data_IF_760490825147
#
_entry.id   IF_760490825147
#
_cell.length_a   1.000
_cell.length_b   1.000
_cell.length_c   1.000
_cell.angle_alpha   90.00
_cell.angle_beta   90.00
_cell.angle_gamma   90.00
#
_symmetry.space_group_name_H-M   'P 1'
#
loop_
_entity.id
_entity.type
_entity.pdbx_description
1 polymer ?
#
# COMPACT_ATOMS: atom_id res chain seq x y z
N UNK A 1 -4.19 -9.59 -19.29
CA UNK A 1 -4.63 -10.75 -18.12
C UNK A 1 -4.55 -9.71 -16.81
N UNK A 2 -5.76 -9.95 -15.81
CA UNK A 2 -5.35 -9.32 -15.04
C UNK A 2 -4.39 -9.35 -13.77
N UNK A 3 -3.89 -8.15 -13.26
CA UNK A 3 -2.91 -8.62 -12.14
C UNK A 3 -3.53 -9.00 -10.82
N UNK A 4 -2.85 -9.48 -9.93
CA UNK A 4 -3.21 -9.91 -8.62
C UNK A 4 -2.35 -9.06 -7.62
N UNK A 5 -2.88 -8.27 -7.61
CA UNK A 5 -2.31 -7.78 -6.29
C UNK A 5 -2.75 -7.08 -4.99
N UNK A 6 -2.19 -7.59 -3.77
CA UNK A 6 -2.25 -7.93 -2.61
C UNK A 6 -1.52 -6.60 -1.80
N UNK A 7 -2.35 -5.83 -0.97
CA UNK A 7 -2.42 -4.35 -0.02
C UNK A 7 -2.28 -4.93 1.15
N UNK A 8 -1.70 -4.40 2.23
CA UNK A 8 -1.59 -3.97 3.95
C UNK A 8 -2.31 -2.95 3.91
N UNK A 9 -2.01 -2.28 5.11
CA UNK A 9 -2.93 -1.28 5.66
C UNK A 9 -2.34 0.06 4.90
N UNK A 10 -1.44 -0.01 5.19
CA UNK A 10 -1.05 1.46 5.09
C UNK A 10 -0.90 2.35 4.00
N UNK A 11 -0.86 1.73 2.67
CA UNK A 11 -0.60 2.56 1.73
C UNK A 11 -2.46 3.13 1.32
N UNK A 12 -3.53 1.98 1.47
CA UNK A 12 -4.59 2.28 1.47
C UNK A 12 -5.35 3.46 2.49
N UNK A 13 -5.04 3.43 3.85
CA UNK A 13 -5.40 4.07 4.98
C UNK A 13 -4.74 6.01 4.47
N UNK A 14 -3.43 5.60 4.04
CA UNK A 14 -3.00 7.11 4.05
C UNK A 14 -3.17 7.58 2.56
N UNK A 15 -3.53 7.37 1.35
CA UNK A 15 -3.92 7.58 0.67
C UNK A 15 -5.32 7.61 0.52
N UNK A 16 -6.18 7.23 1.54
CA UNK A 16 -7.58 7.66 1.50
C UNK A 16 -7.95 9.02 2.53
N UNK A 17 -6.98 9.58 3.22
CA UNK A 17 -6.68 10.32 4.42
C UNK A 17 -6.60 11.61 3.61
N UNK A 18 -5.59 11.34 2.46
CA UNK A 18 -5.44 12.65 1.56
C UNK A 18 -6.84 12.58 0.46
N UNK A 19 -7.62 11.85 0.26
CA UNK A 19 -9.02 11.64 -0.24
C UNK A 19 -7.67 11.37 -1.85
N UNK A 20 -7.07 10.88 -1.96
CA UNK A 20 -6.38 9.71 -3.49
C UNK A 20 -6.18 8.37 -3.20
N UNK A 21 -7.31 7.74 -2.79
CA UNK A 21 -7.36 6.46 -3.05
C UNK A 21 -7.61 5.49 -4.40
N UNK A 22 -8.31 6.68 -5.15
CA UNK A 22 -8.52 6.13 -6.50
C UNK A 22 -7.65 6.39 -7.21
N UNK A 23 -6.57 6.32 -6.93
CA UNK A 23 -5.29 6.62 -7.56
C UNK A 23 -4.66 4.99 -7.97
N UNK A 24 -4.76 3.94 -6.86
CA UNK A 24 -4.51 2.46 -6.28
C UNK A 24 -5.73 1.56 -7.35
N UNK A 25 -6.85 2.35 -7.34
CA UNK A 25 -7.86 1.60 -8.59
C UNK A 25 -7.60 1.74 -10.11
N UNK A 26 -6.99 3.26 -10.12
CA UNK A 26 -6.36 3.55 -11.69
C UNK A 26 -5.18 2.62 -11.88
N UNK A 27 -4.51 2.66 -11.01
CA UNK A 27 -3.34 1.34 -11.50
C UNK A 27 -3.48 -0.03 -11.32
N UNK A 28 -4.36 -0.29 -10.50
CA UNK A 28 -4.75 -1.97 -10.09
C UNK A 28 -5.95 -2.36 -10.91
N UNK A 29 -6.78 -1.31 -10.92
CA UNK A 29 -8.34 -1.94 -11.57
C UNK A 29 -8.87 -2.85 -9.76
N UNK A 30 -7.65 -3.14 -9.45
CA UNK A 30 -8.56 -4.26 -8.19
C UNK A 30 -7.72 -4.53 -7.47
N UNK A 31 -7.96 -4.37 -5.84
CA UNK A 31 -7.03 -4.69 -5.22
C UNK A 31 -7.47 -6.10 -3.51
N UNK A 32 -6.80 -6.78 -3.69
CA UNK A 32 -7.38 -8.06 -2.83
C UNK A 32 -6.81 -7.53 -1.25
N UNK A 33 -7.25 -7.72 -0.16
CA UNK A 33 -6.50 -7.49 1.09
C UNK A 33 -7.28 -8.34 2.05
N UNK A 34 -6.49 -9.17 2.76
CA UNK A 34 -6.45 -10.21 3.99
C UNK A 34 -7.59 -9.61 4.92
N UNK A 35 -8.30 -10.85 5.47
CA UNK A 35 -9.37 -10.09 6.65
C UNK A 35 -8.84 -9.30 7.52
N UNK A 36 -7.55 -9.14 8.43
CA UNK A 36 -7.14 -8.61 9.10
C UNK A 36 -6.85 -7.44 8.91
N UNK A 37 -6.66 -7.18 7.46
CA UNK A 37 -6.35 -5.71 6.64
C UNK A 37 -7.50 -4.98 6.65
N UNK A 38 -8.89 -5.73 6.39
CA UNK A 38 -10.12 -5.37 6.50
C UNK A 38 -10.51 -5.02 7.93
N UNK A 39 -10.31 -5.43 8.72
CA UNK A 39 -10.42 -5.49 10.67
C UNK A 39 -9.74 -4.07 10.40
N UNK A 40 -8.68 -4.18 10.36
CA UNK A 40 -7.89 -2.97 10.72
C UNK A 40 -8.87 -1.85 10.11
N UNK A 41 -8.60 -1.40 8.54
CA UNK A 41 -9.66 -0.51 8.12
C UNK A 41 -11.16 -0.21 8.66
N UNK A 42 -11.31 -1.20 9.09
CA UNK A 42 -13.35 -1.33 9.76
C UNK A 42 -13.11 -0.60 10.83
N UNK A 43 -11.93 -0.43 11.76
CA UNK A 43 -11.71 0.51 13.15
C UNK A 43 -11.52 1.34 12.53
N UNK A 44 -10.93 1.98 11.41
CA UNK A 44 -10.90 3.31 11.43
C UNK A 44 -12.72 4.14 11.71
N UNK A 45 -11.89 5.13 12.48
CA UNK A 45 -13.44 6.15 12.85
C UNK A 45 -14.14 6.89 11.63
N UNK A 46 -15.05 6.83 11.33
CA UNK A 46 -15.59 7.06 10.13
C UNK A 46 -15.89 8.44 10.01
N UNK A 47 -15.55 9.33 11.33
CA UNK A 47 -15.05 10.81 10.96
C UNK A 47 -13.77 11.04 10.57
N UNK A 48 -13.05 10.73 10.19
CA UNK A 48 -11.87 10.59 9.54
C UNK A 48 -11.78 10.85 8.09
N UNK A 49 -11.33 11.37 7.68
CA UNK A 49 -11.37 11.67 6.09
C UNK A 49 -11.05 10.05 5.34
N UNK A 50 -11.56 10.33 4.58
CA UNK A 50 -11.83 8.89 3.38
C UNK A 50 -12.40 7.18 3.94
N UNK A 51 -12.36 7.17 5.30
CA UNK A 51 -12.57 6.37 5.87
C UNK A 51 -14.01 5.59 5.33
N UNK A 52 -15.26 6.37 4.91
CA UNK A 52 -15.98 5.78 4.63
C UNK A 52 -15.69 5.76 2.94
N UNK A 53 -15.07 5.88 2.06
CA UNK A 53 -14.69 5.97 0.98
C UNK A 53 -14.19 4.35 0.68
N UNK A 54 -13.19 4.08 2.18
CA UNK A 54 -12.41 3.17 1.92
C UNK A 54 -13.79 1.81 2.03
N UNK A 55 -14.90 1.77 2.87
CA UNK A 55 -15.81 0.72 3.36
C UNK A 55 -16.26 0.36 2.05
N UNK A 56 -16.68 1.41 1.12
CA UNK A 56 -17.52 1.61 0.66
C UNK A 56 -16.99 1.44 -1.11
N UNK A 57 -15.79 1.34 -0.71
CA UNK A 57 -15.01 0.59 -2.32
C UNK A 57 -15.40 -0.67 -3.00
N UNK A 58 -15.78 -1.26 -3.66
CA UNK A 58 -15.80 -2.64 -4.25
C UNK A 58 -14.72 -2.98 -5.32
N UNK A 59 -14.33 -2.36 -5.21
CA UNK A 59 -12.75 -2.52 -5.82
C UNK A 59 -11.63 -3.03 -4.76
N UNK A 60 -11.69 -2.94 -3.53
CA UNK A 60 -10.57 -3.78 -2.98
C UNK A 60 -11.78 -4.99 -2.02
N UNK A 61 -11.36 -5.94 -2.10
CA UNK A 61 -12.06 -6.99 -2.14
C UNK A 61 -11.37 -8.26 -0.90
N UNK A 62 -11.97 -8.54 0.56
CA UNK A 62 -11.63 -9.44 1.31
C UNK A 62 -11.15 -11.08 0.56
N UNK A 63 -10.35 -11.45 0.90
CA UNK A 63 -9.91 -12.48 0.74
C UNK A 63 -8.88 -13.32 1.81
N UNK A 64 -9.92 -14.35 2.12
CA UNK A 64 -9.70 -15.02 3.14
C UNK A 64 -8.38 -16.21 2.94
N UNK A 65 -7.76 -15.98 3.93
CA UNK A 65 -6.01 -16.93 3.89
C UNK A 65 -6.69 -18.40 4.25
N UNK A 66 -6.19 -19.03 3.25
CA UNK A 66 -6.19 -20.67 3.37
C UNK A 66 -5.48 -21.43 3.96
N UNK A 67 -4.08 -20.99 3.64
CA UNK A 67 -3.04 -21.88 4.75
C UNK A 67 -2.40 -20.75 5.92
N UNK A 68 -2.69 -20.84 7.25
CA UNK A 68 -2.55 -20.67 8.55
C UNK A 68 -1.48 -20.32 8.86
N UNK A 69 -0.80 -21.41 8.74
CA UNK A 69 0.91 -22.13 8.69
C UNK A 69 2.14 -20.82 8.64
N UNK A 70 1.74 -19.92 7.46
CA UNK A 70 2.52 -19.00 7.24
C UNK A 70 2.56 -17.66 8.10
N UNK A 71 1.26 -17.76 8.31
CA UNK A 71 1.17 -16.41 9.26
C UNK A 71 0.95 -16.53 10.47
N UNK A 72 1.36 -17.88 11.11
CA UNK A 72 1.82 -18.27 12.77
C UNK A 72 3.40 -17.59 12.23
N UNK A 73 4.04 -18.22 11.41
CA UNK A 73 5.61 -17.94 11.52
C UNK A 73 5.85 -16.67 11.33
N UNK A 74 5.18 -15.82 10.48
CA UNK A 74 5.10 -14.52 10.52
C UNK A 74 4.98 -13.61 11.33
N UNK A 75 4.03 -13.96 12.01
CA UNK A 75 3.43 -13.30 13.24
C UNK A 75 4.54 -13.21 14.50
N UNK A 76 5.73 -13.90 14.17
CA UNK A 76 6.26 -13.93 15.30
C UNK A 76 7.55 -12.54 15.52
N UNK A 77 7.44 -11.72 14.27
CA UNK A 77 8.19 -10.75 13.95
C UNK A 77 7.36 -9.60 13.37
N UNK A 78 6.22 -9.74 12.71
CA UNK A 78 4.88 -8.77 12.00
C UNK A 78 3.92 -8.75 12.80
N UNK A 79 3.38 -7.40 12.43
CA UNK A 79 1.81 -7.32 13.10
C UNK A 79 0.76 -8.95 12.34
N UNK A 80 -0.27 -8.64 12.62
CA UNK A 80 -1.33 -9.73 12.00
C UNK A 80 -1.38 -9.58 10.83
N UNK A 81 -1.99 -7.77 10.52
CA UNK A 81 -1.67 -7.07 8.77
C UNK A 81 -1.00 -7.56 7.97
N UNK A 82 -0.06 -7.40 8.58
CA UNK A 82 1.30 -7.62 7.48
C UNK A 82 1.73 -8.79 7.43
N UNK A 83 1.51 -10.00 8.17
CA UNK A 83 1.84 -11.47 8.08
C UNK A 83 0.85 -11.67 7.52
N UNK A 84 -0.71 -11.48 7.22
CA UNK A 84 -1.27 -12.17 6.36
C UNK A 84 -1.93 -11.19 5.15
N UNK A 85 -1.21 -10.45 4.81
CA UNK A 85 -0.87 -9.30 3.67
C UNK A 85 0.07 -10.38 2.69
N UNK A 86 1.31 -10.61 3.30
CA UNK A 86 2.42 -11.48 2.68
C UNK A 86 2.12 -12.86 2.77
N UNK A 87 0.86 -13.21 3.73
CA UNK A 87 0.83 -14.93 3.28
C UNK A 87 -0.14 -14.99 2.01
N UNK A 88 -1.44 -13.76 2.14
CA UNK A 88 -2.19 -13.51 1.54
C UNK A 88 -1.66 -13.59 -0.29
N UNK A 89 0.08 -12.98 -0.53
CA UNK A 89 0.57 -12.51 -1.75
C UNK A 89 0.97 -13.84 -2.26
N UNK A 90 2.09 -14.73 -0.98
CA UNK A 90 2.51 -15.90 -1.14
C UNK A 90 1.22 -17.10 -1.89
N UNK A 91 0.14 -16.90 -1.01
CA UNK A 91 -0.55 -17.98 -1.51
C UNK A 91 -1.07 -18.06 -2.61
N UNK A 92 -1.43 -16.57 -3.46
CA UNK A 92 -1.90 -16.26 -4.55
C UNK A 92 -1.08 -15.77 -5.41
N UNK A 93 0.52 -16.39 -5.70
CA UNK A 93 1.26 -15.44 -6.43
C UNK A 93 1.19 -14.48 -6.69
N UNK A 94 0.83 -13.40 -6.19
CA UNK A 94 0.63 -11.82 -6.13
C UNK A 94 1.68 -11.70 -7.36
N UNK A 95 1.43 -10.41 -8.17
CA UNK A 95 2.38 -9.88 -8.93
C UNK A 95 2.65 -8.23 -8.51
N UNK A 96 2.26 -8.24 -7.34
CA UNK A 96 2.39 -6.98 -6.48
C UNK A 96 1.88 -7.37 -5.01
N UNK A 97 2.68 -7.38 -3.77
CA UNK A 97 2.11 -7.16 -2.86
C UNK A 97 2.94 -5.97 -2.77
N UNK A 98 1.39 -4.29 -2.20
CA UNK A 98 2.24 -3.04 -1.49
C UNK A 98 2.18 -3.14 0.10
N UNK A 99 3.30 -2.94 0.51
CA UNK A 99 3.80 -3.07 1.89
C UNK A 99 5.23 -2.00 2.44
N UNK A 100 4.74 -1.31 2.99
CA UNK A 100 5.41 0.05 3.53
C UNK A 100 6.32 -0.21 4.57
N UNK A 101 6.25 -1.16 5.73
CA UNK A 101 7.00 -1.28 6.48
C UNK A 101 8.12 -2.04 6.24
N UNK A 102 9.46 -1.61 6.84
CA UNK A 102 10.70 -1.77 6.85
C UNK A 102 10.48 -3.19 6.91
N UNK A 103 10.21 -3.62 7.98
CA UNK A 103 10.02 -5.30 8.95
C UNK A 103 9.46 -5.84 7.30
N UNK A 104 8.18 -5.79 7.69
CA UNK A 104 7.15 -6.69 6.57
C UNK A 104 8.19 -6.72 5.24
N UNK A 105 8.67 -5.54 4.84
CA UNK A 105 9.42 -5.02 3.33
C UNK A 105 10.84 -6.26 3.07
N UNK A 106 11.38 -6.44 4.26
CA UNK A 106 12.99 -7.03 4.53
C UNK A 106 12.48 -8.59 4.30
N UNK A 107 11.15 -9.15 5.08
CA UNK A 107 10.82 -10.52 4.95
C UNK A 107 10.18 -10.87 3.89
N UNK A 108 9.13 -9.87 2.98
CA UNK A 108 8.54 -10.16 1.68
C UNK A 108 9.41 -10.51 0.84
N UNK A 109 10.68 -9.63 0.53
CA UNK A 109 12.06 -9.52 0.00
C UNK A 109 12.23 -10.96 0.29
N UNK A 110 12.95 -11.33 0.77
CA UNK A 110 13.27 -12.61 1.34
C UNK A 110 12.71 -14.22 1.37
N UNK A 111 11.30 -13.63 0.73
CA UNK A 111 10.44 -14.55 0.79
C UNK A 111 9.75 -14.51 -0.77
N UNK A 112 10.48 -13.89 -1.70
CA UNK A 112 10.95 -13.77 -3.13
C UNK A 112 9.19 -12.90 -3.61
N UNK A 113 8.59 -12.13 -2.60
CA UNK A 113 7.63 -11.24 -3.35
C UNK A 113 7.86 -9.74 -3.83
N UNK A 114 7.57 -9.56 -5.31
CA UNK A 114 7.20 -8.94 -5.83
C UNK A 114 7.04 -7.38 -5.11
N UNK A 115 7.26 -6.40 -4.01
CA UNK A 115 6.58 -5.42 -3.46
C UNK A 115 7.04 -4.00 -3.98
N UNK A 116 5.96 -3.14 -3.43
CA UNK A 116 5.99 -1.71 -3.49
C UNK A 116 5.83 -0.97 -2.49
N UNK A 117 5.90 0.20 -2.18
CA UNK A 117 5.45 1.11 -1.09
C UNK A 117 4.74 2.08 -1.93
N UNK A 118 4.25 3.26 -1.23
CA UNK A 118 3.45 4.01 -1.11
C UNK A 118 4.27 5.09 -2.35
N UNK A 119 5.45 5.03 -2.34
CA UNK A 119 6.40 6.56 -2.88
C UNK A 119 6.30 5.53 -4.68
N UNK A 120 6.60 4.38 -4.42
CA UNK A 120 6.45 3.30 -5.89
C UNK A 120 5.11 3.33 -6.66
N UNK A 121 4.40 3.45 -5.89
CA UNK A 121 2.75 3.80 -6.16
C UNK A 121 2.42 4.92 -6.76
N UNK A 122 3.12 6.41 -6.36
CA UNK A 122 3.13 7.41 -6.81
C UNK A 122 3.83 7.60 -7.85
N UNK A 123 5.21 7.00 -8.18
CA UNK A 123 5.63 6.97 -8.80
C UNK A 123 5.36 5.93 -10.12
N UNK A 124 4.72 5.04 -10.26
CA UNK A 124 4.00 4.46 -11.33
C UNK A 124 2.97 5.06 -11.55
N UNK A 125 2.11 6.00 -10.67
CA UNK A 125 0.93 6.28 -11.56
C UNK A 125 1.58 7.82 -12.22
N UNK A 126 2.82 8.76 -12.02
CA UNK A 126 2.85 9.41 -12.60
C UNK A 126 3.59 9.19 -14.03
N UNK A 127 4.16 8.42 -13.77
CA UNK A 127 4.70 7.13 -14.96
C UNK A 127 3.63 6.74 -16.26
N UNK A 128 2.24 6.76 -15.49
CA UNK A 128 1.26 6.24 -16.57
C UNK A 128 0.09 7.02 -17.19
N UNK A 129 0.73 8.61 -16.23
CA UNK A 129 0.12 9.61 -16.31
C UNK A 129 -1.37 10.05 -15.58
N UNK A 130 -1.53 8.94 -14.72
CA UNK A 130 -2.77 9.33 -13.98
C UNK A 130 -2.56 10.33 -12.75
N UNK A 131 -0.99 11.22 -12.63
CA UNK A 131 -1.23 12.55 -11.73
C UNK A 131 0.06 13.05 -12.63
N UNK A 132 -0.18 14.37 -12.32
CA UNK A 132 1.12 15.33 -13.01
C UNK A 132 2.51 15.39 -12.64
N UNK A 133 1.96 15.17 -11.02
CA UNK A 133 3.53 15.32 -10.37
C UNK A 133 3.49 14.51 -9.25
N UNK A 134 4.33 14.45 -8.61
CA UNK A 134 4.10 13.32 -7.53
C UNK A 134 4.90 14.48 -5.96
N UNK A 135 5.17 15.16 -6.10
CA UNK A 135 5.49 16.24 -5.14
C UNK A 135 4.07 17.01 -3.92
N UNK A 136 3.40 17.01 -4.88
CA UNK A 136 1.92 17.49 -3.79
C UNK A 136 1.29 16.56 -3.20
N UNK A 137 1.64 15.07 -3.78
CA UNK A 137 0.90 14.07 -2.78
C UNK A 137 1.96 13.75 -1.57
N UNK A 138 3.67 13.92 -1.99
CA UNK A 138 4.22 13.39 -1.24
C UNK A 138 4.09 14.57 0.13
N UNK A 139 4.04 15.86 -0.37
CA UNK A 139 3.77 16.78 0.90
C UNK A 139 2.02 16.56 1.86
N UNK A 140 1.52 16.20 1.22
CA UNK A 140 -0.32 15.92 1.60
C UNK A 140 0.17 14.43 2.54
N UNK A 141 0.80 13.39 2.42
CA UNK A 141 0.93 12.27 2.91
C UNK A 141 2.13 12.26 4.53
N UNK A 142 3.11 13.65 4.40
CA UNK A 142 3.86 14.16 4.96
C UNK A 142 2.79 14.86 6.54
N UNK A 143 1.85 15.45 5.75
CA UNK A 143 1.06 16.28 6.75
C UNK A 143 0.14 15.39 7.29
N UNK A 144 0.09 14.23 6.69
CA UNK A 144 -1.28 12.86 7.77
C UNK A 144 -0.52 12.01 8.58
N UNK A 145 0.85 12.59 8.53
CA UNK A 145 1.68 11.53 9.37
C UNK A 145 2.41 10.50 8.90
N UNK A 146 2.39 10.03 7.41
CA UNK A 146 3.04 9.22 6.91
C UNK A 146 4.82 9.35 7.28
N UNK A 147 5.36 8.65 7.45
CA UNK A 147 6.65 8.90 7.56
C UNK A 147 7.47 8.27 6.53
N UNK A 148 7.90 9.57 6.73
CA UNK A 148 8.94 9.37 4.92
C UNK A 148 10.40 10.75 5.33
N UNK A 149 11.51 10.10 5.30
CA UNK A 149 12.48 10.96 5.70
C UNK A 149 13.06 12.01 4.30
N UNK A 150 14.17 13.23 5.12
CA UNK A 150 14.33 13.85 4.03
C UNK A 150 14.89 13.07 2.72
N UNK A 151 15.65 12.19 2.97
CA UNK A 151 16.69 11.38 1.96
C UNK A 151 15.33 10.92 1.03
N UNK A 152 14.75 10.44 1.55
CA UNK A 152 13.80 9.70 0.74
C UNK A 152 12.33 10.50 -0.27
N UNK A 153 12.27 11.57 0.48
CA UNK A 153 11.78 12.49 -0.40
C UNK A 153 12.17 13.11 -1.45
N UNK A 154 13.96 13.77 -1.43
CA UNK A 154 14.45 14.23 -2.43
C UNK A 154 14.91 12.90 -3.17
N UNK A 155 14.80 11.66 -3.02
CA UNK A 155 14.74 10.48 -4.12
C UNK A 155 13.81 10.46 -5.11
N UNK A 156 12.87 10.62 -4.55
CA UNK A 156 11.37 10.38 -4.99
C UNK A 156 11.22 11.56 -5.95
N UNK A 157 11.71 12.83 -5.50
CA UNK A 157 11.49 13.96 -6.63
C UNK A 157 12.41 13.80 -7.80
N UNK A 158 13.96 13.57 -7.51
CA UNK A 158 15.03 12.58 -8.41
C UNK A 158 14.10 11.65 -9.57
N UNK A 159 13.73 10.69 -8.84
CA UNK A 159 13.32 9.79 -9.73
C UNK A 159 11.51 10.14 -10.27
N UNK A 160 11.28 10.85 -9.94
CA UNK A 160 10.02 11.67 -10.90
C UNK A 160 10.15 12.50 -11.71
N UNK A 161 11.72 13.29 -11.96
CA UNK A 161 11.82 13.83 -12.60
C UNK A 161 11.50 15.63 -12.11
N UNK A 162 11.63 15.89 -10.61
CA UNK A 162 10.75 16.50 -10.22
C UNK A 162 11.97 17.59 -9.10
N UNK A 163 12.94 17.05 -9.16
CA UNK A 163 14.02 17.66 -8.18
C UNK A 163 14.31 18.87 -8.93
N UNK A 164 14.35 19.97 -7.40
CA UNK A 164 14.32 21.13 -8.15
C UNK A 164 15.50 21.35 -8.65
N UNK A 165 16.58 22.14 -9.39
CA UNK A 165 17.35 22.62 -10.04
C UNK A 165 17.47 24.00 -9.46
N UNK A 166 18.51 24.23 -8.54
CA UNK A 166 18.71 25.66 -7.51
C UNK A 166 19.47 26.40 -8.34
#
# INVERSE_FOLDING_TARGET
MKRIVVSDTTAITHLAKIGSLNILQKLYAEILIPEAVFSELSQVRKSQPGALQVLNSRWIKVVKIQNNTVVEKLKKHLDLGESEAIALSIELQADVLIIDEVAGRNIAKKLDQNIIGMIGVLLEAKKKGYILSVKPYLDKLRATGFRMGEDIYKLALEMSLESQSK
#
